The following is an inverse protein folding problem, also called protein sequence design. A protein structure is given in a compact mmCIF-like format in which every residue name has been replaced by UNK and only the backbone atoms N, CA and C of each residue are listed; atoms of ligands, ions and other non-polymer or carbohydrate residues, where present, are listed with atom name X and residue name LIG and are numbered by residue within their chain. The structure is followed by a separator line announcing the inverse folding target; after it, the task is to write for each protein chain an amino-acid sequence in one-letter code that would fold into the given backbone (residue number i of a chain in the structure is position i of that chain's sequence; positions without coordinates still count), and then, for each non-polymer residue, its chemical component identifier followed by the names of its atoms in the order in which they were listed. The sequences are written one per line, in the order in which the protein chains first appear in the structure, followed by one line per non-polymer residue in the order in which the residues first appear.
data_IF_572136594591
#
_entry.id   IF_572136594591
#
_cell.length_a   1.000
_cell.length_b   1.000
_cell.length_c   1.000
_cell.angle_alpha   90.00
_cell.angle_beta   90.00
_cell.angle_gamma   90.00
#
_symmetry.space_group_name_H-M   'P 1'
#
loop_
_entity.id
_entity.type
_entity.pdbx_description
1 polymer ?
#
# COMPACT_ATOMS: atom_id res chain seq x y z
N UNK A 1 0.24 -2.34 18.81
CA UNK A 1 -0.53 -2.97 18.79
C UNK A 1 -0.39 -4.77 18.39
N UNK A 2 -0.94 -5.26 19.27
CA UNK A 2 -0.95 -7.10 19.45
C UNK A 2 -1.09 -7.42 17.79
N UNK A 3 -0.42 -8.17 17.12
CA UNK A 3 -0.62 -9.00 15.69
C UNK A 3 -2.34 -10.10 16.13
N UNK A 4 -2.87 -10.07 15.01
CA UNK A 4 -4.22 -10.88 14.99
C UNK A 4 -4.13 -11.44 13.16
N UNK A 5 -4.56 -12.40 13.69
CA UNK A 5 -4.72 -13.00 12.31
C UNK A 5 -6.16 -12.57 11.44
N UNK A 6 -6.12 -12.31 10.20
CA UNK A 6 -7.16 -12.03 10.13
C UNK A 6 -8.08 -12.97 9.10
N UNK A 7 -9.77 -12.66 9.47
CA UNK A 7 -10.64 -13.41 8.28
C UNK A 7 -10.37 -13.88 6.80
N UNK A 8 -10.72 -14.71 6.19
CA UNK A 8 -10.35 -15.66 5.20
C UNK A 8 -8.72 -15.61 5.02
N UNK A 9 -7.73 -15.49 6.09
CA UNK A 9 -6.47 -16.05 5.81
C UNK A 9 -5.94 -17.16 6.67
N UNK A 10 -4.88 -17.69 5.80
CA UNK A 10 -4.60 -19.16 7.01
C UNK A 10 -2.77 -18.44 7.26
N UNK A 11 -2.07 -19.15 8.28
CA UNK A 11 -0.80 -18.72 8.75
C UNK A 11 -0.50 -17.35 8.55
N UNK A 12 -1.16 -16.55 8.94
CA UNK A 12 -1.28 -15.14 8.93
C UNK A 12 -1.18 -13.94 9.97
N UNK A 13 -0.21 -13.11 10.46
CA UNK A 13 -0.61 -12.15 11.28
C UNK A 13 -0.08 -11.27 10.92
N UNK A 14 -1.34 -10.00 11.37
CA UNK A 14 -1.11 -8.61 10.99
C UNK A 14 -0.82 -7.90 11.83
N UNK A 15 0.09 -6.94 11.76
CA UNK A 15 0.15 -6.10 12.51
C UNK A 15 -0.79 -4.48 12.03
N UNK A 16 -1.48 -4.12 12.46
CA UNK A 16 -2.13 -2.85 12.25
C UNK A 16 -1.12 -1.55 12.41
N UNK A 17 -0.16 -0.77 11.50
CA UNK A 17 0.49 -0.25 11.00
C UNK A 17 -0.04 1.70 11.73
N UNK A 18 -1.30 2.27 10.50
CA UNK A 18 -1.67 3.48 10.24
C UNK A 18 -3.04 2.56 10.21
N UNK A 19 -3.64 3.17 10.61
CA UNK A 19 -5.42 3.43 10.85
C UNK A 19 -6.02 4.42 12.35
N UNK A 20 -7.77 4.12 12.62
CA UNK A 20 -8.17 4.73 12.97
C UNK A 20 -7.63 4.62 14.53
N UNK A 21 -6.93 3.14 15.25
CA UNK A 21 -6.68 3.18 16.24
C UNK A 21 -5.62 3.77 16.44
N UNK A 22 -5.02 3.81 15.93
CA UNK A 22 -2.99 4.23 16.00
C UNK A 22 -2.91 5.43 15.80
N UNK A 23 -3.24 6.07 14.20
CA UNK A 23 -3.14 7.40 14.41
C UNK A 23 -4.11 8.23 14.14
N UNK A 24 -5.60 7.90 14.07
CA UNK A 24 -6.89 8.40 13.35
C UNK A 24 -7.17 8.19 11.80
N UNK A 25 -6.06 8.12 11.23
CA UNK A 25 -6.65 7.83 9.72
C UNK A 25 -8.24 7.34 9.78
N UNK A 26 -8.59 7.72 8.47
CA UNK A 26 -9.58 7.43 8.00
C UNK A 26 -10.05 7.55 6.38
N UNK A 27 -9.19 7.41 5.63
CA UNK A 27 -8.99 7.90 4.03
C UNK A 27 -8.24 6.13 3.61
N UNK A 28 -7.43 5.23 4.82
CA UNK A 28 -6.66 4.56 4.55
C UNK A 28 -6.44 3.64 5.79
N UNK A 29 -5.83 2.35 5.25
CA UNK A 29 -5.34 1.68 6.50
C UNK A 29 -3.79 0.81 5.88
N UNK A 30 -2.97 0.88 6.77
CA UNK A 30 -1.75 -0.10 6.47
C UNK A 30 -1.47 -1.11 7.35
N UNK A 31 -1.45 -2.23 7.24
CA UNK A 31 -1.14 -3.24 7.37
C UNK A 31 0.38 -4.17 7.25
N UNK A 32 1.27 -4.21 8.42
CA UNK A 32 2.37 -4.93 8.20
C UNK A 32 1.96 -6.67 8.31
N UNK A 33 1.95 -7.86 7.28
CA UNK A 33 1.26 -9.10 7.61
C UNK A 33 2.80 -9.94 7.51
N UNK A 34 2.89 -10.54 8.04
CA UNK A 34 3.76 -12.10 8.52
C UNK A 34 3.04 -13.53 7.94
N UNK A 35 3.42 -14.19 7.02
CA UNK A 35 2.41 -15.14 5.74
C UNK A 35 3.50 -16.23 6.06
N UNK A 36 3.19 -17.57 7.16
CA UNK A 36 3.99 -18.47 6.80
C UNK A 36 4.23 -19.19 5.62
N UNK A 37 4.66 -19.93 5.00
CA UNK A 37 5.07 -21.18 3.76
C UNK A 37 3.52 -21.67 3.53
N UNK A 38 2.93 -21.73 2.14
CA UNK A 38 2.21 -22.80 2.12
C UNK A 38 0.36 -22.18 2.58
N UNK A 39 0.41 -21.12 3.00
CA UNK A 39 -0.16 -20.16 3.51
C UNK A 39 -0.77 -18.96 2.81
N UNK A 40 -1.72 -17.89 3.29
CA UNK A 40 -1.82 -17.18 2.49
C UNK A 40 -3.64 -16.59 2.62
N UNK A 41 -4.21 -15.59 1.78
CA UNK A 41 -5.44 -15.18 2.01
C UNK A 41 -6.13 -16.21 0.76
N UNK A 42 -7.42 -16.80 1.41
CA UNK A 42 -7.77 -17.48 0.62
C UNK A 42 -9.15 -16.56 -0.24
N UNK A 43 -9.54 -17.16 -1.68
CA UNK A 43 -10.01 -16.40 -2.75
C UNK A 43 -11.23 -16.07 -2.22
N UNK A 44 -11.27 -14.38 -1.88
CA UNK A 44 -12.11 -13.49 -1.78
C UNK A 44 -12.01 -11.95 -2.71
N UNK A 45 -12.91 -11.53 -2.22
CA UNK A 45 -12.86 -9.73 -2.64
C UNK A 45 -13.66 -9.06 -1.97
N UNK A 46 -12.83 -7.61 -2.01
CA UNK A 46 -14.11 -6.55 -1.00
C UNK A 46 -14.50 -5.35 -2.84
N UNK A 47 -15.64 -5.32 -1.98
CA UNK A 47 -16.66 -4.59 -2.83
C UNK A 47 -16.39 -3.12 -3.50
N UNK A 48 -15.79 -2.77 -1.92
CA UNK A 48 -16.26 -1.54 -1.69
C UNK A 48 -15.02 -0.40 -1.76
N UNK A 49 -13.52 -1.21 -1.70
CA UNK A 49 -12.09 -0.76 -0.99
C UNK A 49 -11.29 -1.55 -1.97
N UNK A 50 -10.44 -0.76 -2.30
CA UNK A 50 -8.96 -0.89 -3.32
C UNK A 50 -7.90 -1.39 -1.95
N UNK A 51 -7.11 -2.48 -2.24
CA UNK A 51 -6.20 -3.32 -1.69
C UNK A 51 -4.90 -3.06 -2.72
N UNK A 52 -3.69 -2.66 -2.13
CA UNK A 52 -2.52 -2.76 -2.78
C UNK A 52 -1.31 -3.28 -1.50
N UNK A 53 -0.91 -4.06 -1.89
CA UNK A 53 0.34 -5.18 -1.24
C UNK A 53 1.96 -4.83 -1.77
N UNK A 54 2.55 -4.36 -1.07
CA UNK A 54 4.21 -3.84 -1.37
C UNK A 54 4.92 -5.92 -0.58
N UNK A 55 5.59 -6.82 -1.53
CA UNK A 55 6.40 -7.03 -0.94
C UNK A 55 7.78 -7.10 -0.19
N UNK A 56 7.98 -7.35 1.35
CA UNK A 56 8.89 -6.82 1.62
C UNK A 56 9.92 -7.96 1.88
N UNK A 57 9.65 -8.81 1.98
CA UNK A 57 10.80 -10.57 1.98
C UNK A 57 9.67 -11.54 1.34
N UNK A 58 10.38 -12.62 1.08
CA UNK A 58 9.75 -13.63 0.58
C UNK A 58 9.53 -13.80 -0.99
N UNK A 59 8.36 -14.37 -1.54
CA UNK A 59 7.81 -15.18 -2.46
C UNK A 59 6.48 -15.55 -2.39
N UNK A 60 5.56 -15.42 -3.55
CA UNK A 60 4.36 -16.04 -3.06
C UNK A 60 3.60 -15.71 -4.66
N UNK A 61 2.46 -16.31 -5.04
CA UNK A 61 1.43 -16.60 -6.27
C UNK A 61 0.68 -16.32 -5.58
N UNK A 62 0.60 -14.67 -6.15
CA UNK A 62 -0.89 -14.13 -6.68
C UNK A 62 -1.74 -14.38 -7.79
N UNK A 63 -3.31 -14.59 -7.09
CA UNK A 63 -3.82 -14.83 -8.35
C UNK A 63 -5.04 -14.05 -8.53
N UNK A 64 -5.53 -13.64 -9.67
CA UNK A 64 -6.77 -12.17 -10.34
C UNK A 64 -7.41 -13.45 -11.24
N UNK A 65 -8.58 -13.11 -11.34
CA UNK A 65 -9.53 -13.36 -12.36
C UNK A 65 -8.76 -13.91 -14.08
N UNK A 66 -8.56 -15.17 -14.76
CA UNK A 66 -7.49 -14.84 -15.28
C UNK A 66 -6.00 -14.67 -14.98
N UNK A 67 -4.97 -14.80 -14.05
CA UNK A 67 -4.27 -14.53 -14.33
C UNK A 67 -3.72 -15.12 -12.94
N UNK A 68 -2.47 -15.27 -13.01
CA UNK A 68 -1.24 -15.96 -12.06
C UNK A 68 -0.34 -14.88 -12.05
N UNK A 69 0.51 -14.43 -10.94
CA UNK A 69 1.78 -14.13 -10.88
C UNK A 69 2.68 -14.52 -9.27
N UNK A 70 3.97 -14.70 -9.89
CA UNK A 70 4.90 -15.00 -9.21
C UNK A 70 5.44 -13.58 -8.48
N UNK A 71 4.75 -13.12 -7.12
CA UNK A 71 5.47 -11.69 -6.53
C UNK A 71 6.58 -12.04 -5.76
N UNK A 72 7.37 -11.32 -5.88
CA UNK A 72 9.04 -11.22 -5.10
C UNK A 72 9.18 -9.91 -4.04
N UNK A 73 9.98 -9.94 -3.08
CA UNK A 73 10.47 -8.87 -2.56
C UNK A 73 10.63 -7.51 -3.59
N UNK A 74 9.60 -6.29 -3.25
CA UNK A 74 9.78 -5.31 -3.93
C UNK A 74 8.80 -5.29 -5.06
N UNK A 75 8.20 -6.29 -5.22
CA UNK A 75 7.30 -6.04 -6.18
C UNK A 75 5.87 -5.63 -5.36
N UNK A 76 4.91 -5.24 -6.50
CA UNK A 76 3.60 -4.49 -6.05
C UNK A 76 2.45 -5.42 -6.76
N UNK A 77 1.42 -5.53 -5.84
CA UNK A 77 0.06 -5.89 -6.32
C UNK A 77 -1.04 -5.08 -6.31
N UNK A 78 -1.97 -5.19 -6.81
CA UNK A 78 -2.97 -4.26 -6.61
C UNK A 78 -4.02 -4.93 -6.86
N UNK A 79 -5.01 -5.16 -5.92
CA UNK A 79 -6.88 -5.22 -6.32
C UNK A 79 -7.76 -4.41 -6.42
N UNK A 80 -8.91 -4.13 -7.40
CA UNK A 80 -9.97 -3.65 -7.54
C UNK A 80 -10.56 -3.89 -6.97
N UNK A 81 -11.75 -2.64 -6.29
CA UNK A 81 -12.75 -3.11 -5.57
C UNK A 81 -13.65 -4.11 -6.35
N UNK A 82 -14.47 -5.09 -5.68
CA UNK A 82 -14.93 -6.33 -5.92
C UNK A 82 -14.77 -7.26 -6.72
N UNK A 83 -12.96 -7.38 -7.43
CA UNK A 83 -12.25 -8.16 -7.61
C UNK A 83 -11.74 -9.44 -7.06
N UNK A 84 -12.12 -10.74 -6.96
CA UNK A 84 -11.55 -11.67 -6.50
C UNK A 84 -9.92 -11.95 -6.18
N UNK A 85 -9.55 -12.18 -5.61
CA UNK A 85 -8.15 -12.68 -5.34
C UNK A 85 -7.69 -13.25 -4.67
N UNK A 86 -6.30 -13.74 -4.46
CA UNK A 86 -6.02 -15.22 -3.84
C UNK A 86 -4.79 -14.96 -3.65
N UNK A 87 -3.72 -15.44 -2.23
CA UNK A 87 -2.20 -15.28 -2.36
C UNK A 87 -1.80 -16.37 -1.63
N UNK A 88 -1.19 -17.03 -1.65
CA UNK A 88 -0.29 -18.24 -1.23
C UNK A 88 1.56 -18.24 -1.52
N UNK A 89 2.22 -18.01 -0.37
CA UNK A 89 3.53 -18.08 0.15
C UNK A 89 4.08 -19.56 -0.38
N UNK A 90 5.03 -19.35 -1.74
CA UNK A 90 5.54 -20.46 -1.72
C UNK A 90 7.35 -20.54 -1.29
N UNK A 91 7.91 -19.26 -1.08
CA UNK A 91 9.04 -19.25 -0.50
C UNK A 91 9.53 -20.23 0.77
N UNK A 92 10.86 -20.86 0.99
CA UNK A 92 10.99 -21.35 2.33
C UNK A 92 10.58 -20.99 3.41
N UNK A 93 10.99 -19.31 3.22
CA UNK A 93 10.98 -18.47 4.62
C UNK A 93 9.64 -17.83 4.39
N UNK A 94 8.82 -17.11 5.64
CA UNK A 94 7.78 -16.34 5.80
C UNK A 94 7.86 -15.05 4.36
N UNK A 95 6.85 -14.82 4.13
CA UNK A 95 6.50 -13.60 2.99
C UNK A 95 6.18 -12.35 4.36
N UNK A 96 7.31 -11.71 4.20
CA UNK A 96 6.77 -10.10 4.69
C UNK A 96 6.07 -9.21 3.84
N UNK A 97 4.90 -8.32 4.29
CA UNK A 97 3.68 -7.57 2.88
C UNK A 97 3.60 -6.98 3.95
N UNK A 98 3.60 -5.05 3.16
CA UNK A 98 3.03 -4.21 3.56
C UNK A 98 1.94 -4.02 2.67
N UNK A 99 0.32 -4.28 3.62
CA UNK A 99 -0.75 -4.25 2.94
C UNK A 99 -1.62 -2.98 3.05
N UNK A 100 -2.30 -2.35 1.88
CA UNK A 100 -2.33 -0.84 2.42
C UNK A 100 -4.15 -0.89 1.85
N UNK A 101 -5.41 -0.60 2.48
CA UNK A 101 -6.72 -0.44 2.32
C UNK A 101 -6.74 0.91 1.90
N UNK A 102 -7.87 1.22 1.03
CA UNK A 102 -8.60 2.63 1.01
C UNK A 102 -9.84 1.96 0.25
N UNK A 103 -11.22 2.73 0.82
CA UNK A 103 -11.33 2.80 2.53
C UNK A 103 -10.68 1.62 3.31
N UNK A 104 -10.33 2.28 4.71
CA UNK A 104 -10.04 1.53 5.42
C UNK A 104 -10.86 0.50 5.29
N UNK A 105 -9.99 -0.92 5.87
CA UNK A 105 -10.97 -2.22 6.04
C UNK A 105 -11.18 -2.41 7.59
N UNK A 106 -11.12 -1.88 8.17
CA UNK A 106 -11.39 -1.88 9.70
C UNK A 106 -12.65 -1.14 10.00
N UNK A 107 -13.10 -0.16 9.21
CA UNK A 107 -14.60 0.29 8.92
C UNK A 107 -15.67 -0.50 8.47
N UNK A 108 -15.36 -1.67 8.09
CA UNK A 108 -16.25 -2.76 7.31
C UNK A 108 -15.88 -4.01 7.50
N UNK A 109 -15.25 -4.85 8.77
CA UNK A 109 -14.88 -5.98 8.89
C UNK A 109 -15.52 -6.84 7.63
N UNK A 110 -16.88 -6.71 7.79
CA UNK A 110 -17.45 -7.87 6.89
C UNK A 110 -17.66 -7.16 5.29
N UNK A 111 -16.76 -6.46 5.06
CA UNK A 111 -16.41 -6.22 3.50
C UNK A 111 -16.39 -7.12 2.51
N UNK A 112 -15.66 -8.16 3.39
CA UNK A 112 -14.97 -9.69 2.36
C UNK A 112 -16.04 -10.60 1.87
N UNK A 113 -16.39 -10.70 0.46
CA UNK A 113 -17.33 -11.62 0.18
C UNK A 113 -16.17 -13.11 -0.28
N UNK A 114 -15.94 -13.84 -0.07
CA UNK A 114 -15.26 -15.53 0.37
C UNK A 114 -16.16 -16.28 -1.19
N UNK A 115 -15.30 -16.69 -1.41
CA UNK A 115 -16.09 -17.63 -2.39
C UNK A 115 -16.32 -19.13 -1.89
N UNK A 116 -17.17 -19.91 -2.05
CA UNK A 116 -17.93 -20.88 -1.87
C UNK A 116 -16.69 -22.32 -2.35
N UNK A 117 -15.96 -22.24 -3.21
CA UNK A 117 -15.52 -23.14 -3.67
C UNK A 117 -14.43 -22.74 -5.52
N UNK A 118 -13.57 -23.78 -4.99
CA UNK A 118 -13.21 -23.72 -6.77
C UNK A 118 -13.63 -23.58 -8.11
N UNK A 119 -14.75 -23.73 -8.08
CA UNK A 119 -16.04 -23.55 -9.21
C UNK A 119 -16.65 -22.51 -8.57
N UNK A 120 -16.52 -21.27 -8.02
CA UNK A 120 -17.40 -20.11 -7.63
C UNK A 120 -17.50 -19.51 -8.97
N UNK A 121 -18.02 -19.19 -9.43
CA UNK A 121 -18.43 -18.27 -10.81
C UNK A 121 -18.08 -17.22 -10.76
N UNK A 122 -17.89 -16.19 -9.59
CA UNK A 122 -17.62 -14.86 -9.10
C UNK A 122 -16.43 -14.84 -9.03
N UNK A 123 -15.38 -15.93 -9.04
CA UNK A 123 -13.91 -15.88 -9.11
C UNK A 123 -13.40 -15.55 -10.55
N UNK A 124 -14.37 -15.36 -11.49
CA UNK A 124 -14.04 -14.75 -12.83
C UNK A 124 -14.36 -13.49 -12.90
N UNK A 125 -15.15 -12.62 -11.61
CA UNK A 125 -15.54 -11.51 -11.61
C UNK A 125 -14.48 -10.18 -11.60
N UNK A 126 -14.80 -9.45 -12.10
CA UNK A 126 -14.07 -8.12 -12.58
C UNK A 126 -12.81 -8.70 -13.10
N UNK A 127 -13.06 -9.68 -13.96
CA UNK A 127 -11.97 -9.68 -15.22
C UNK A 127 -11.01 -8.61 -15.85
N UNK A 128 -12.38 -8.02 -16.09
CA UNK A 128 -12.46 -6.74 -16.90
C UNK A 128 -11.56 -5.46 -15.95
N UNK A 129 -11.57 -5.23 -14.97
CA UNK A 129 -10.89 -4.72 -14.09
C UNK A 129 -9.76 -4.90 -13.71
N UNK A 130 -8.92 -6.19 -14.14
CA UNK A 130 -7.92 -6.57 -13.70
C UNK A 130 -6.72 -5.98 -14.56
N UNK A 131 -5.96 -5.23 -13.39
CA UNK A 131 -4.53 -4.32 -14.33
C UNK A 131 -3.62 -4.65 -13.43
N UNK A 132 -2.43 -5.20 -14.48
CA UNK A 132 -1.16 -5.23 -14.00
C UNK A 132 -0.29 -4.28 -13.30
N UNK A 133 0.18 -4.17 -11.70
CA UNK A 133 0.99 -2.98 -11.71
C UNK A 133 2.11 -3.42 -12.89
N UNK A 134 2.55 -2.06 -13.30
CA UNK A 134 3.73 -1.97 -14.22
C UNK A 134 4.60 -2.29 -13.51
N UNK A 135 6.15 -3.02 -14.24
CA UNK A 135 7.67 -3.57 -13.75
C UNK A 135 8.27 -2.24 -13.57
N UNK A 136 7.64 -0.96 -14.45
CA UNK A 136 8.53 0.21 -14.32
C UNK A 136 8.03 1.22 -15.21
N UNK A 137 8.03 2.30 -14.36
CA UNK A 137 7.05 3.76 -14.83
C UNK A 137 8.23 4.66 -15.17
N UNK A 138 7.95 5.52 -16.25
CA UNK A 138 8.55 6.84 -16.54
C UNK A 138 8.47 7.66 -15.45
N UNK A 139 9.98 8.28 -14.55
CA UNK A 139 9.84 9.26 -13.36
C UNK A 139 8.84 10.40 -13.54
N UNK A 140 8.08 10.59 -12.60
CA UNK A 140 7.41 12.24 -13.03
C UNK A 140 7.75 13.46 -11.87
N UNK A 141 7.22 14.40 -12.13
CA UNK A 141 8.11 15.66 -10.79
C UNK A 141 6.83 15.18 -9.71
N UNK A 142 7.12 14.99 -8.49
CA UNK A 142 6.12 15.40 -7.51
C UNK A 142 5.50 16.58 -7.35
N UNK A 143 4.44 17.42 -7.40
CA UNK A 143 4.52 18.51 -6.94
C UNK A 143 4.62 18.55 -5.45
N UNK A 144 5.09 20.01 -5.42
CA UNK A 144 5.96 20.53 -4.12
C UNK A 144 7.39 19.68 -3.69
N UNK A 145 7.46 18.78 -4.48
CA UNK A 145 9.11 18.15 -4.15
C UNK A 145 10.09 18.43 -4.89
N UNK A 146 11.29 18.46 -4.86
CA UNK A 146 12.41 18.84 -4.80
C UNK A 146 13.78 17.79 -4.95
N UNK A 147 14.73 17.73 -5.92
CA UNK A 147 15.66 16.53 -6.10
C UNK A 147 14.81 15.12 -5.86
N UNK A 148 13.64 15.12 -6.41
CA UNK A 148 12.70 13.58 -6.43
C UNK A 148 13.03 13.27 -7.76
N UNK A 149 13.24 12.28 -7.71
CA UNK A 149 12.50 10.92 -8.56
C UNK A 149 11.41 10.42 -8.48
N UNK A 150 10.10 10.59 -8.56
CA UNK A 150 8.99 9.91 -8.09
C UNK A 150 8.59 8.81 -9.65
N UNK A 151 8.40 7.45 -9.23
CA UNK A 151 8.12 6.67 -10.07
C UNK A 151 6.34 6.00 -9.78
N UNK A 152 5.24 6.54 -10.88
CA UNK A 152 3.73 5.98 -10.16
C UNK A 152 3.73 4.46 -9.89
N UNK A 153 3.34 3.65 -9.14
CA UNK A 153 2.99 2.78 -9.44
C UNK A 153 1.52 2.18 -9.31
N UNK A 154 0.75 2.75 -8.41
CA UNK A 154 -0.77 2.55 -8.52
C UNK A 154 -0.92 4.15 -8.21
N UNK A 155 -1.89 4.11 -9.50
CA UNK A 155 -2.40 5.95 -9.61
C UNK A 155 -3.46 5.29 -10.82
N UNK A 156 -4.41 6.18 -10.76
CA UNK A 156 -5.30 5.93 -11.79
C UNK A 156 -4.64 5.45 -13.52
N UNK A 157 -4.03 6.47 -13.64
CA UNK A 157 -3.44 6.13 -14.83
C UNK A 157 -2.42 4.82 -15.21
N UNK A 158 -1.77 4.07 -13.83
CA UNK A 158 -1.11 2.79 -14.00
C UNK A 158 -2.17 1.62 -14.18
N UNK A 159 -3.45 1.92 -13.18
CA UNK A 159 -4.15 0.35 -12.61
C UNK A 159 -5.15 0.82 -12.31
N UNK A 160 -5.88 2.43 -12.79
CA UNK A 160 -7.28 2.87 -12.73
C UNK A 160 -7.93 2.48 -11.23
N UNK A 161 -6.76 2.88 -10.05
CA UNK A 161 -7.15 3.25 -8.97
C UNK A 161 -8.18 4.77 -8.59
N UNK A 162 -8.68 4.17 -7.98
CA UNK A 162 -9.92 5.52 -7.51
C UNK A 162 -9.64 6.01 -6.11
N UNK A 163 -8.97 5.19 -5.42
CA UNK A 163 -8.50 6.04 -3.54
C UNK A 163 -7.09 6.07 -3.61
N UNK A 164 -6.34 5.64 -4.41
CA UNK A 164 -4.83 5.21 -3.95
C UNK A 164 -4.02 6.39 -5.14
N UNK A 165 -3.21 6.61 -4.97
CA UNK A 165 -1.92 7.15 -5.48
C UNK A 165 -0.56 6.84 -5.02
N UNK A 166 -0.08 5.98 -5.40
CA UNK A 166 1.16 5.27 -4.65
C UNK A 166 2.46 5.48 -5.49
N UNK A 167 3.50 5.96 -5.20
CA UNK A 167 4.87 6.29 -6.02
C UNK A 167 5.84 5.63 -5.05
N UNK A 168 6.83 5.32 -6.00
CA UNK A 168 8.28 4.71 -5.31
C UNK A 168 8.86 6.64 -5.36
N UNK A 169 9.55 6.64 -4.58
CA UNK A 169 10.14 8.01 -4.53
C UNK A 169 11.62 7.79 -4.19
N UNK A 170 12.68 8.58 -4.82
CA UNK A 170 14.49 8.19 -4.93
C UNK A 170 14.21 10.13 -4.65
N UNK A 171 14.84 10.87 -3.22
CA UNK A 171 15.51 11.78 -2.99
C UNK A 171 17.04 11.56 -2.80
N UNK A 172 17.43 12.89 -3.59
CA UNK A 172 19.04 13.47 -4.24
C UNK A 172 18.99 14.05 -1.92
N UNK A 173 20.23 14.11 -2.00
CA UNK A 173 20.96 14.42 -0.40
C UNK A 173 20.73 15.52 -0.60
N UNK A 174 19.93 16.68 -1.51
CA UNK A 174 19.79 18.06 -1.09
C UNK A 174 17.55 17.50 -1.10
N UNK A 175 17.61 16.67 -1.67
CA UNK A 175 16.16 16.88 -2.28
C UNK A 175 14.91 16.82 -0.60
N UNK A 176 13.79 17.15 -1.16
CA UNK A 176 12.56 17.18 -0.41
C UNK A 176 10.96 17.54 -0.61
N UNK A 177 10.68 17.58 0.46
CA UNK A 177 9.37 18.78 -0.24
C UNK A 177 8.99 19.78 0.40
N UNK A 178 8.98 21.22 -0.13
CA UNK A 178 8.70 22.22 0.34
C UNK A 178 7.37 22.52 1.26
N UNK A 179 7.02 23.18 2.40
CA UNK A 179 5.48 23.33 2.91
C UNK A 179 4.81 23.23 2.16
N UNK A 180 3.94 22.43 2.29
CA UNK A 180 2.37 21.90 1.33
C UNK A 180 1.56 21.22 2.01
N UNK A 181 0.24 21.46 1.61
CA UNK A 181 -0.78 20.57 2.09
C UNK A 181 -1.73 19.78 0.38
N UNK A 182 -1.94 18.95 0.66
CA UNK A 182 -2.72 18.21 -0.17
C UNK A 182 -4.27 18.57 -0.21
N UNK A 183 -4.61 19.08 0.66
CA UNK A 183 -6.12 19.22 0.96
C UNK A 183 -7.25 18.03 1.43
N UNK A 184 -8.30 17.82 0.93
CA UNK A 184 -8.54 16.11 1.73
C UNK A 184 -8.18 14.98 1.05
N UNK A 185 -6.60 14.87 1.37
CA UNK A 185 -5.72 13.62 1.19
C UNK A 185 -5.30 13.39 2.37
N UNK A 186 -4.88 11.84 3.12
CA UNK A 186 -4.06 11.36 3.85
C UNK A 186 -2.95 11.10 3.10
N UNK A 187 -1.67 11.10 3.71
CA UNK A 187 -0.32 10.67 3.03
C UNK A 187 0.43 9.58 4.14
N UNK A 188 0.76 8.48 3.89
CA UNK A 188 1.94 7.79 4.66
C UNK A 188 3.14 7.89 3.73
N UNK A 189 4.25 7.99 4.42
CA UNK A 189 5.27 7.82 3.94
C UNK A 189 6.28 6.66 4.76
N UNK A 190 6.71 5.73 4.19
CA UNK A 190 7.74 4.62 4.59
C UNK A 190 9.01 5.07 3.73
N UNK A 191 9.66 5.10 4.67
CA UNK A 191 11.01 4.92 4.51
C UNK A 191 11.85 3.67 4.12
N UNK A 192 12.40 3.73 3.11
CA UNK A 192 12.52 2.51 2.46
C UNK A 192 14.28 2.17 2.60
N UNK A 193 15.13 3.03 2.60
CA UNK A 193 16.20 3.80 2.83
C UNK A 193 16.91 5.60 3.07
N UNK A 194 17.97 5.31 3.94
CA UNK A 194 17.87 6.77 4.52
C UNK A 194 17.30 7.19 5.69
N UNK A 195 17.73 8.52 5.94
CA UNK A 195 16.77 9.08 6.75
C UNK A 195 16.02 10.51 5.85
N UNK A 196 14.45 11.11 6.65
CA UNK A 196 14.34 11.80 6.41
C UNK A 196 13.63 13.03 8.25
N UNK A 197 14.12 14.09 7.53
CA UNK A 197 13.50 14.70 8.58
C UNK A 197 12.70 15.45 8.01
N UNK A 198 11.64 16.53 9.19
CA UNK A 198 10.76 17.49 8.47
C UNK A 198 9.49 18.01 9.54
N UNK A 199 8.71 18.65 8.98
CA UNK A 199 7.66 19.19 9.82
C UNK A 199 6.14 18.37 9.53
N UNK A 200 5.16 18.56 10.52
CA UNK A 200 3.77 18.53 10.42
C UNK A 200 2.77 19.64 11.19
N UNK A 201 2.53 20.33 10.94
CA UNK A 201 2.13 21.48 11.39
C UNK A 201 2.40 21.59 12.27
N UNK A 202 4.05 22.36 12.06
CA UNK A 202 5.28 22.91 12.23
C UNK A 202 6.07 22.02 13.66
N UNK A 203 5.12 20.87 13.83
CA UNK A 203 5.96 19.78 14.69
C UNK A 203 7.01 18.73 13.78
N UNK A 204 8.38 18.95 14.28
CA UNK A 204 9.24 17.85 13.97
C UNK A 204 9.22 16.57 14.01
N UNK A 205 9.33 15.88 12.79
CA UNK A 205 9.53 14.56 13.14
C UNK A 205 10.76 13.94 12.25
N UNK A 206 11.60 13.01 12.77
CA UNK A 206 12.64 12.30 12.18
C UNK A 206 11.73 10.86 11.67
N UNK A 207 12.58 10.18 10.57
CA UNK A 207 12.21 8.81 10.11
C UNK A 207 13.51 7.99 9.35
N UNK A 208 13.84 7.19 10.20
CA UNK A 208 14.54 6.09 9.20
C UNK A 208 14.29 4.83 8.76
N UNK A 209 15.32 4.38 8.14
CA UNK A 209 14.34 3.27 6.98
C UNK A 209 13.99 1.69 8.68
N UNK A 210 12.52 1.78 7.79
CA UNK A 210 11.78 1.03 8.41
C UNK A 210 10.54 1.48 8.71
N UNK A 211 11.10 2.54 9.26
CA UNK A 211 9.74 3.64 10.11
C UNK A 211 8.66 4.85 8.88
N UNK A 212 7.79 4.86 9.70
CA UNK A 212 6.38 5.76 8.95
C UNK A 212 6.24 6.78 9.23
N UNK A 213 5.71 7.37 8.61
CA UNK A 213 5.26 8.85 8.95
C UNK A 213 3.89 8.93 8.32
N UNK A 214 2.91 10.22 9.65
CA UNK A 214 1.39 10.08 8.76
C UNK A 214 1.31 11.27 8.64
N UNK A 215 0.49 11.77 7.67
CA UNK A 215 0.16 13.13 7.40
C UNK A 215 -1.44 12.70 7.31
N UNK A 216 -2.26 13.45 8.23
CA UNK A 216 -3.73 13.68 8.30
C UNK A 216 -3.80 14.57 6.92
N UNK A 217 -4.92 14.33 6.97
CA UNK A 217 -5.89 15.33 5.47
C UNK A 217 -6.02 16.83 6.20
N UNK A 218 -5.20 17.73 5.02
CA UNK A 218 -4.95 19.08 5.32
C UNK A 218 -3.86 19.76 6.10
N UNK A 219 -3.13 18.67 7.15
CA UNK A 219 -1.90 18.91 7.48
C UNK A 219 -1.08 19.62 6.41
N UNK A 220 -0.21 20.37 6.90
CA UNK A 220 1.01 20.82 6.18
C UNK A 220 2.19 20.31 6.52
N UNK A 221 2.58 19.43 5.30
CA UNK A 221 4.14 18.63 5.63
C UNK A 221 4.94 19.50 4.89
N UNK A 222 6.23 19.38 5.52
CA UNK A 222 7.58 19.48 4.70
C UNK A 222 8.69 18.61 5.39
N UNK A 223 9.38 18.13 4.38
CA UNK A 223 10.44 17.27 4.66
C UNK A 223 12.03 17.19 3.92
N UNK A 224 12.72 16.97 4.07
CA UNK A 224 14.09 16.88 3.77
C UNK A 224 15.23 15.27 3.58
N UNK A 225 15.61 15.16 3.01
CA UNK A 225 16.93 14.00 3.30
C UNK A 225 17.25 14.63 4.10
N UNK A 226 18.05 13.61 4.95
CA UNK A 226 19.24 13.99 6.08
C UNK A 226 20.25 13.78 6.01
N UNK A 227 20.80 12.81 5.83
CA UNK A 227 22.21 12.19 5.64
C UNK A 227 22.54 11.57 4.32
N UNK A 228 22.36 12.23 3.37
CA UNK A 228 22.51 11.47 1.82
C UNK A 228 20.81 11.51 1.49
N UNK A 229 21.03 10.43 0.10
CA UNK A 229 19.74 10.07 -0.32
C UNK A 229 19.24 8.71 0.09
N UNK A 230 17.95 9.38 -0.22
CA UNK A 230 16.32 8.24 0.78
C UNK A 230 15.63 7.77 -0.36
N UNK A 231 15.13 6.64 0.14
CA UNK A 231 14.06 5.66 -0.83
C UNK A 231 12.98 5.96 -0.32
N UNK A 232 11.72 6.41 -0.54
CA UNK A 232 10.38 6.80 0.39
C UNK A 232 9.50 5.85 -1.18
N UNK A 233 8.31 4.90 -0.15
CA UNK A 233 7.10 4.94 -0.78
C UNK A 233 6.22 6.14 -0.03
N UNK A 234 5.52 7.05 -1.33
CA UNK A 234 4.56 7.92 -0.72
C UNK A 234 3.66 7.02 -1.25
N UNK A 235 2.06 7.14 -0.03
CA UNK A 235 1.19 6.75 0.19
C UNK A 235 0.20 7.30 -0.07
N UNK A 236 -0.91 7.91 -1.05
CA UNK A 236 -2.16 9.09 -1.21
C UNK A 236 -3.57 8.45 -0.63
N UNK A 237 -4.15 8.20 -0.06
CA UNK A 237 -5.74 8.24 0.52
C UNK A 237 -6.53 9.29 -0.29
N UNK A 238 -7.67 9.44 -0.80
CA UNK A 238 -8.50 10.17 -1.45
C UNK A 238 -10.04 10.01 -1.52
N UNK A 239 -10.63 10.79 -1.49
CA UNK A 239 -11.80 10.26 -1.95
C UNK A 239 -12.05 9.64 -3.44
N UNK A 240 -12.91 8.67 -3.75
CA UNK A 240 -12.99 8.69 -4.79
C UNK A 240 -13.10 9.52 -6.13
N UNK A 241 -12.19 9.46 -7.12
CA UNK A 241 -11.67 10.14 -8.27
C UNK A 241 -13.23 9.90 -9.25
N UNK A 242 -13.82 11.04 -9.45
CA UNK A 242 -15.19 10.92 -10.04
C UNK A 242 -14.69 10.93 -12.06
#
# INVERSE_FOLDING_TARGET
MAAYAPANHTGTANQRIIGKETVGARRLEVLLGTISRGHGALPHAHPNLEQASFLLAGEGLGELPGKQRVLRAGDWSFNAAGVFHRFEVISDEPVQVMVVYAPPYSENPNAAVTATGPDDPRLQAGAAEVRDVPASTEPIALPHYRGALARPVITRQTVDSRFLDIYMVDLAADGGAEPHRLGETEQVLYVRGGTIHGRIEGERFAAGTGEWVYVPDGAELSLESADGTCELIVIRAHDPLS
#
